data_IF_302585266436
#
_entry.id   IF_302585266436
#
_cell.length_a   1.000
_cell.length_b   1.000
_cell.length_c   1.000
_cell.angle_alpha   90.00
_cell.angle_beta   90.00
_cell.angle_gamma   90.00
#
_symmetry.space_group_name_H-M   'P 1'
#
loop_
_entity.id
_entity.type
_entity.pdbx_description
1 polymer ?
#
# COMPACT_ATOMS: atom_id res chain seq x y z
N UNK A 1 26.08 -16.40 -7.22
CA UNK A 1 24.94 -17.32 -7.33
C UNK A 1 23.63 -16.17 -7.88
N UNK A 2 22.68 -16.41 -8.72
CA UNK A 2 22.03 -15.68 -8.79
C UNK A 2 20.93 -16.23 -8.21
N UNK A 3 20.21 -14.91 -7.16
CA UNK A 3 18.84 -15.68 -6.66
C UNK A 3 18.25 -15.39 -7.63
N UNK A 4 17.24 -16.42 -8.03
CA UNK A 4 15.80 -15.99 -8.36
C UNK A 4 14.78 -15.62 -7.08
N UNK A 5 14.95 -14.73 -7.30
CA UNK A 5 14.06 -13.31 -6.77
C UNK A 5 12.73 -13.93 -7.19
N UNK A 6 12.02 -15.17 -6.43
CA UNK A 6 10.49 -15.28 -6.83
C UNK A 6 9.71 -13.71 -6.11
N UNK A 7 8.99 -13.07 -7.25
CA UNK A 7 7.83 -11.97 -6.83
C UNK A 7 6.88 -12.59 -5.63
N UNK A 8 6.21 -12.00 -4.69
CA UNK A 8 5.33 -11.74 -3.87
C UNK A 8 4.08 -10.99 -4.40
N UNK A 9 2.88 -11.34 -4.50
CA UNK A 9 2.11 -10.34 -4.51
C UNK A 9 0.88 -10.70 -4.12
N UNK A 10 0.32 -9.39 -2.94
CA UNK A 10 -0.53 -8.92 -2.56
C UNK A 10 -1.74 -8.11 -3.59
N UNK A 11 -2.64 -8.85 -3.25
CA UNK A 11 -3.83 -8.36 -4.04
C UNK A 11 -5.44 -7.99 -3.41
N UNK A 12 -5.91 -6.97 -3.12
CA UNK A 12 -7.20 -6.74 -2.98
C UNK A 12 -8.32 -6.25 -3.70
N UNK A 13 -9.35 -6.55 -3.51
CA UNK A 13 -10.71 -6.28 -4.11
C UNK A 13 -11.86 -5.54 -2.97
N UNK A 14 -12.27 -4.29 -3.29
CA UNK A 14 -13.25 -4.16 -2.60
C UNK A 14 -14.27 -3.03 -3.62
N UNK A 15 -15.82 -3.52 -3.14
CA UNK A 15 -16.89 -2.46 -3.70
C UNK A 15 -17.08 -1.11 -3.66
N UNK A 16 -16.90 -0.23 -4.25
CA UNK A 16 -17.05 0.58 -3.84
C UNK A 16 -18.24 1.06 -3.45
N UNK A 17 -19.52 0.45 -3.52
CA UNK A 17 -20.61 0.84 -2.84
C UNK A 17 -20.43 0.71 -1.42
N UNK A 18 -19.69 0.14 -0.45
CA UNK A 18 -19.52 0.11 0.60
C UNK A 18 -18.63 1.29 1.18
N UNK A 19 -18.29 2.21 0.20
CA UNK A 19 -17.52 3.20 0.40
C UNK A 19 -18.47 4.32 -0.11
N UNK A 20 -18.08 5.55 1.00
CA UNK A 20 -19.37 6.81 1.16
C UNK A 20 -19.28 7.66 -0.17
N UNK A 21 -19.96 8.02 -1.12
CA UNK A 21 -19.92 8.84 -2.26
C UNK A 21 -19.26 10.13 -2.13
N UNK A 22 -18.76 10.86 -3.51
CA UNK A 22 -18.03 12.20 -3.11
C UNK A 22 -16.73 12.15 -2.56
N UNK A 23 -16.02 11.03 -1.96
CA UNK A 23 -15.13 10.95 -1.04
C UNK A 23 -14.22 10.35 -1.57
N UNK A 24 -12.71 11.02 -1.67
CA UNK A 24 -11.53 11.35 -1.64
C UNK A 24 -10.78 9.75 -0.86
N UNK A 25 -10.63 8.50 -0.91
CA UNK A 25 -10.40 7.36 -0.23
C UNK A 25 -8.74 7.60 -0.26
N UNK A 26 -7.66 6.53 0.47
CA UNK A 26 -6.31 6.38 0.60
C UNK A 26 -6.30 5.14 1.25
N UNK A 27 -5.81 4.61 0.30
CA UNK A 27 -5.51 2.58 0.87
C UNK A 27 -3.73 2.94 1.21
N UNK A 28 -3.77 2.20 2.45
CA UNK A 28 -2.73 2.09 3.41
C UNK A 28 -2.31 0.37 3.75
N UNK A 29 -1.44 0.32 3.10
CA UNK A 29 -0.84 -1.30 3.48
C UNK A 29 -0.34 -1.12 5.05
N UNK A 30 -0.72 -2.04 6.28
CA UNK A 30 -0.19 -2.15 7.39
C UNK A 30 0.36 -3.46 7.44
N UNK A 31 1.25 -3.34 8.27
CA UNK A 31 2.43 -4.71 8.16
C UNK A 31 3.27 -4.42 9.36
N UNK A 32 4.27 -4.96 9.78
CA UNK A 32 5.30 -5.26 10.96
C UNK A 32 6.63 -5.62 10.04
N UNK A 33 7.47 -5.52 10.80
CA UNK A 33 8.61 -6.02 10.35
C UNK A 33 9.15 -6.60 11.70
N UNK A 34 9.97 -7.81 10.85
CA UNK A 34 10.72 -8.68 12.30
C UNK A 34 12.36 -7.92 12.20
N UNK A 35 12.26 -7.16 13.06
CA UNK A 35 13.92 -6.62 13.39
C UNK A 35 14.98 -7.26 13.18
N UNK A 36 15.33 -8.54 12.77
CA UNK A 36 16.19 -9.31 12.96
C UNK A 36 17.04 -9.37 11.81
N UNK A 37 17.03 -8.23 10.71
CA UNK A 37 17.47 -8.61 9.32
C UNK A 37 17.56 -7.17 8.87
N UNK A 38 19.57 -7.16 8.63
CA UNK A 38 19.78 -6.30 7.12
C UNK A 38 19.11 -6.30 5.84
N UNK A 39 17.43 -5.87 6.00
CA UNK A 39 16.70 -6.29 4.55
C UNK A 39 17.75 -4.85 3.91
N UNK A 40 17.47 -5.41 2.48
CA UNK A 40 18.05 -4.83 1.29
C UNK A 40 16.84 -3.29 1.07
N UNK A 41 17.47 -2.61 0.93
CA UNK A 41 16.40 -1.26 0.19
C UNK A 41 15.46 -1.06 -0.68
N UNK A 42 14.76 -2.49 -1.25
CA UNK A 42 14.37 -2.78 -2.48
C UNK A 42 13.03 -1.91 -2.24
N UNK A 43 12.90 -0.88 -3.11
CA UNK A 43 11.17 -0.60 -3.47
C UNK A 43 10.72 -1.19 -4.05
N UNK A 44 8.92 -1.30 -3.54
CA UNK A 44 8.11 -2.35 -3.74
C UNK A 44 7.10 -1.17 -4.60
N UNK A 45 6.99 -1.91 -6.20
CA UNK A 45 6.20 -1.39 -6.83
C UNK A 45 4.56 -1.21 -6.60
N UNK A 46 3.74 -0.79 -6.32
CA UNK A 46 2.23 -0.84 -5.90
C UNK A 46 1.29 0.33 -7.36
N UNK A 47 0.26 -1.14 -7.45
CA UNK A 47 -0.59 -0.14 -7.93
C UNK A 47 -2.16 0.04 -7.47
N UNK A 48 -2.75 0.79 -7.36
CA UNK A 48 -4.33 1.65 -6.95
C UNK A 48 -4.50 2.04 -8.39
N UNK A 49 -5.65 0.95 -8.67
CA UNK A 49 -6.82 1.84 -9.30
C UNK A 49 -8.66 1.01 -9.51
N UNK A 50 -9.28 1.70 -9.90
CA UNK A 50 -10.75 1.15 -10.67
C UNK A 50 -10.78 -0.07 -11.50
N UNK A 51 -11.21 -0.58 -11.36
CA UNK A 51 -11.52 -1.94 -12.03
C UNK A 51 -12.15 -1.21 -13.63
N UNK A 52 -11.82 -1.42 -15.03
CA UNK A 52 -12.18 -0.85 -16.29
C UNK A 52 -11.95 0.54 -16.28
N UNK A 53 -11.25 1.28 -15.12
CA UNK A 53 -10.71 2.56 -15.27
C UNK A 53 -8.83 2.67 -15.74
N UNK A 54 -8.77 3.73 -17.26
CA UNK A 54 -7.53 3.92 -17.63
C UNK A 54 -6.36 4.37 -16.55
N UNK A 55 -7.00 5.09 -14.77
CA UNK A 55 -6.08 5.70 -14.02
C UNK A 55 -5.72 5.01 -12.91
N UNK A 56 -4.95 3.58 -13.05
CA UNK A 56 -4.02 3.02 -12.22
C UNK A 56 -3.14 4.46 -12.34
N UNK A 57 -2.45 4.43 -10.85
CA UNK A 57 -1.54 5.05 -10.59
C UNK A 57 -0.39 4.37 -10.23
N UNK A 58 0.55 3.63 -10.50
CA UNK A 58 1.38 3.16 -10.43
C UNK A 58 2.40 3.98 -9.44
N UNK A 59 2.96 3.54 -8.13
CA UNK A 59 3.98 4.58 -6.78
C UNK A 59 4.81 3.68 -6.33
N UNK A 60 6.28 4.16 -6.16
CA UNK A 60 7.07 3.16 -5.42
C UNK A 60 7.04 3.59 -3.80
N UNK A 61 6.63 2.49 -3.21
CA UNK A 61 6.74 2.39 -1.77
C UNK A 61 8.25 1.63 -1.05
N UNK A 62 8.48 2.10 0.04
CA UNK A 62 9.10 0.86 1.25
C UNK A 62 8.59 0.52 1.92
N UNK A 63 8.91 -0.67 2.16
CA UNK A 63 8.53 -1.72 3.49
C UNK A 63 9.63 -1.73 4.69
N UNK A 64 10.80 -1.39 4.93
CA UNK A 64 12.01 -1.30 5.84
C UNK A 64 12.29 0.07 6.87
N UNK A 65 12.24 1.42 5.95
CA UNK A 65 12.79 2.05 6.78
C UNK A 65 11.78 3.16 7.71
N UNK A 66 12.13 3.11 8.94
CA UNK A 66 11.59 4.56 9.74
C UNK A 66 12.33 5.30 9.31
N UNK A 67 11.66 6.67 9.04
CA UNK A 67 12.28 8.27 8.94
C UNK A 67 13.71 8.79 9.46
N UNK A 68 14.32 8.61 8.53
CA UNK A 68 15.43 9.95 8.79
C UNK A 68 15.39 11.17 8.63
N UNK A 69 14.78 11.85 9.79
CA UNK A 69 14.67 13.25 10.13
C UNK A 69 14.83 14.23 8.22
N UNK A 70 13.55 14.13 7.80
CA UNK A 70 13.61 14.96 6.92
C UNK A 70 12.97 14.57 5.14
N UNK A 71 12.36 13.10 5.03
CA UNK A 71 11.78 12.89 4.18
C UNK A 71 10.33 12.68 4.34
N UNK A 72 9.74 13.54 4.49
CA UNK A 72 7.93 13.79 4.62
C UNK A 72 7.15 13.49 2.86
N UNK A 73 8.08 12.45 1.90
CA UNK A 73 7.57 12.83 0.77
C UNK A 73 6.18 11.25 1.09
N UNK A 74 6.27 10.74 1.63
CA UNK A 74 5.19 9.91 1.98
C UNK A 74 5.39 8.58 1.14
N UNK A 75 6.90 8.14 0.89
CA UNK A 75 7.73 7.13 0.23
C UNK A 75 7.95 6.23 1.85
N UNK A 76 8.29 6.19 2.53
CA UNK A 76 8.25 5.42 3.98
C UNK A 76 7.31 5.02 4.31
N UNK A 77 7.45 3.67 5.32
CA UNK A 77 6.42 3.82 6.29
C UNK A 77 6.43 4.14 7.30
N UNK A 78 5.28 4.43 7.54
CA UNK A 78 5.01 5.67 9.33
C UNK A 78 4.66 4.50 10.50
N UNK A 79 5.34 4.67 11.19
CA UNK A 79 4.84 4.07 12.63
C UNK A 79 3.80 4.49 12.98
N UNK A 80 2.80 3.78 13.61
CA UNK A 80 1.18 3.84 14.03
C UNK A 80 1.96 4.10 15.94
N UNK A 81 0.86 4.36 16.59
CA UNK A 81 0.73 4.51 18.10
C UNK A 81 0.34 3.10 18.07
N UNK A 82 -0.18 2.26 17.54
CA UNK A 82 -0.49 0.83 18.19
C UNK A 82 0.98 0.03 17.77
N UNK A 83 1.93 0.63 17.12
CA UNK A 83 3.00 -0.52 17.23
C UNK A 83 2.98 -0.69 15.90
N UNK A 84 2.48 -1.03 14.49
CA UNK A 84 2.72 -1.63 13.23
C UNK A 84 2.94 -0.31 12.44
N UNK A 85 3.35 -0.58 11.29
CA UNK A 85 3.79 0.46 10.19
C UNK A 85 2.60 0.63 9.30
N UNK A 86 2.46 1.76 8.61
CA UNK A 86 1.84 1.82 7.83
C UNK A 86 2.59 2.61 6.17
N UNK A 87 2.14 2.35 5.27
CA UNK A 87 2.63 2.71 4.03
C UNK A 87 1.50 2.68 3.17
N UNK A 88 1.17 4.06 2.28
CA UNK A 88 0.07 4.79 1.69
C UNK A 88 0.91 4.10 0.28
N UNK A 89 -0.53 3.18 -0.19
CA UNK A 89 -0.45 3.33 -1.63
C UNK A 89 -1.16 3.51 -2.47
N UNK A 90 -1.84 4.63 -2.37
CA UNK A 90 -2.31 5.75 -3.23
C UNK A 90 -3.79 5.61 -2.82
N UNK A 91 -3.94 6.75 -3.58
CA UNK A 91 -5.19 7.38 -3.75
C UNK A 91 -6.47 7.48 -4.66
N UNK A 92 -7.63 7.20 -4.64
CA UNK A 92 -9.11 7.28 -5.46
C UNK A 92 -10.49 8.06 -5.02
N UNK A 93 -10.78 8.98 -5.82
CA UNK A 93 -11.91 9.25 -5.74
C UNK A 93 -12.86 8.83 -5.87
N UNK A 94 -14.24 8.03 -4.98
CA UNK A 94 -15.71 7.74 -5.33
C UNK A 94 -16.72 8.66 -5.74
N UNK A 95 -16.78 9.19 -7.13
CA UNK A 95 -17.30 9.62 -7.41
C UNK A 95 -19.09 9.67 -7.88
N UNK A 96 -19.33 8.40 -7.93
CA UNK A 96 -20.13 7.99 -9.21
C UNK A 96 -21.29 7.14 -8.58
N UNK A 97 -22.38 7.12 -9.22
CA UNK A 97 -23.31 5.65 -8.48
C UNK A 97 -22.72 4.15 -9.15
N UNK A 98 -22.12 4.33 -10.00
CA UNK A 98 -21.39 2.74 -10.73
C UNK A 98 -20.48 1.99 -10.00
N UNK A 99 -21.11 0.68 -9.87
CA UNK A 99 -20.21 -0.29 -8.86
C UNK A 99 -18.93 -0.03 -9.62
N UNK A 100 -18.09 0.17 -8.78
CA UNK A 100 -16.95 -0.04 -9.13
C UNK A 100 -15.84 -1.26 -7.92
N UNK A 101 -14.95 -1.40 -8.92
CA UNK A 101 -13.84 -2.41 -7.95
C UNK A 101 -12.70 -1.61 -7.72
N UNK A 102 -12.08 -1.67 -6.40
CA UNK A 102 -10.97 -1.08 -6.16
C UNK A 102 -9.95 -2.28 -6.42
N UNK A 103 -8.66 -2.57 -7.30
CA UNK A 103 -7.72 -2.99 -6.97
C UNK A 103 -6.66 -2.66 -6.88
N UNK A 104 -6.10 -3.65 -5.96
CA UNK A 104 -4.58 -2.65 -5.06
C UNK A 104 -3.65 -3.70 -5.07
N UNK A 105 -2.56 -3.74 -5.87
CA UNK A 105 -1.29 -4.66 -5.96
C UNK A 105 -0.53 -4.58 -5.21
N UNK A 106 0.44 -5.20 -4.53
CA UNK A 106 1.86 -4.95 -3.95
C UNK A 106 2.79 -5.45 -4.59
N UNK A 107 3.61 -5.29 -5.35
CA UNK A 107 4.55 -6.57 -5.76
C UNK A 107 5.94 -6.33 -5.19
N UNK A 108 6.30 -7.51 -4.23
CA UNK A 108 8.43 -7.17 -3.89
C UNK A 108 8.40 -8.75 -4.04
N UNK A 109 10.15 -8.62 -3.64
CA UNK A 109 11.07 -9.98 -3.97
C UNK A 109 11.31 -10.15 -2.50
N UNK A 110 10.40 -9.11 -1.36
CA UNK A 110 10.81 -9.51 -0.15
C UNK A 110 9.93 -10.72 0.42
N UNK A 111 9.98 -11.95 0.80
CA UNK A 111 9.50 -12.87 0.82
C UNK A 111 9.21 -13.10 2.99
N UNK A 112 10.32 -12.26 3.06
CA UNK A 112 10.66 -13.09 4.40
C UNK A 112 10.63 -11.60 5.49
N UNK A 113 10.27 -11.95 6.78
CA UNK A 113 9.84 -11.27 7.71
C UNK A 113 8.95 -9.94 7.52
N UNK A 114 8.11 -9.63 7.06
CA UNK A 114 6.56 -9.31 6.56
C UNK A 114 5.87 -9.58 7.25
N UNK A 115 5.31 -9.27 8.44
CA UNK A 115 4.22 -9.68 8.64
C UNK A 115 2.91 -8.42 8.52
N UNK A 116 1.96 -9.28 7.37
CA UNK A 116 1.09 -8.51 6.95
C UNK A 116 -0.54 -8.44 8.37
N UNK A 117 -1.02 -7.35 8.43
CA UNK A 117 -2.27 -7.14 9.00
C UNK A 117 -3.00 -6.96 7.99
N UNK A 118 -3.36 -6.40 7.42
CA UNK A 118 -4.31 -6.16 6.08
C UNK A 118 -3.55 -4.68 5.09
N UNK A 119 -4.65 -4.61 4.62
CA UNK A 119 -5.04 -3.06 3.61
C UNK A 119 -6.04 -2.77 4.09
N UNK A 120 -6.07 -1.00 4.78
CA UNK A 120 -6.92 -0.30 5.14
C UNK A 120 -7.34 0.82 4.27
N UNK A 121 -8.44 1.12 4.21
CA UNK A 121 -9.14 1.93 3.25
C UNK A 121 -9.98 3.13 4.06
N UNK A 122 -9.36 4.36 3.97
CA UNK A 122 -9.46 5.44 4.86
C UNK A 122 -10.10 6.79 4.09
N UNK A 123 -11.29 7.67 4.12
CA UNK A 123 -10.90 8.78 3.75
C UNK A 123 -9.75 10.09 3.74
N UNK A 124 -9.56 10.62 2.67
CA UNK A 124 -8.56 11.68 3.26
C UNK A 124 -9.17 12.82 3.62
N UNK A 125 -9.79 13.55 3.80
CA UNK A 125 -10.47 14.47 4.71
C UNK A 125 -11.05 14.91 5.83
N UNK A 126 -12.05 13.55 6.51
CA UNK A 126 -12.82 13.40 7.50
C UNK A 126 -11.93 13.26 8.97
#
# INVERSE_FOLDING_TARGET
>A
MRFDAARFQISGKISTSLLSLMTTYVAYLVFAEDLLTYADYDPVEVDVGLAGSSNCKNRIVYLHQVHLEGDDDGVFPKKRTDGWLESELGEFFNGDNEEGELLMTINTEMKEHLLIQGIEIKPKNE
#
